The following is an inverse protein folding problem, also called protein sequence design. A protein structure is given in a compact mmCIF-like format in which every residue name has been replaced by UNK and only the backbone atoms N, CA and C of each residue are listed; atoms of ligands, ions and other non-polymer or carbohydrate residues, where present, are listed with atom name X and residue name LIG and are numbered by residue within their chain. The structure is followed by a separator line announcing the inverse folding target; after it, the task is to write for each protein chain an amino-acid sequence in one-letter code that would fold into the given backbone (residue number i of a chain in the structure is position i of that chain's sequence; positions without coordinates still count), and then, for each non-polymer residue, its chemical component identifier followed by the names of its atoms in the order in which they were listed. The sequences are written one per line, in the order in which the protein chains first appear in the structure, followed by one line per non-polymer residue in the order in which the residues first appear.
data_IF_099530651255
#
_entry.id   IF_099530651255
#
_cell.length_a   1.000
_cell.length_b   1.000
_cell.length_c   1.000
_cell.angle_alpha   90.00
_cell.angle_beta   90.00
_cell.angle_gamma   90.00
#
_symmetry.space_group_name_H-M   'P 1'
#
loop_
_entity.id
_entity.type
_entity.pdbx_description
1 polymer ?
#
# COMPACT_ATOMS: atom_id res chain seq x y z
N UNK A 1 3.12 25.95 2.51
CA UNK A 1 1.77 25.07 2.15
C UNK A 1 0.62 25.28 3.77
N UNK A 2 -0.78 25.50 2.21
CA UNK A 2 -1.70 25.72 2.71
C UNK A 2 -2.33 25.21 3.87
N UNK A 3 -2.57 25.25 5.42
CA UNK A 3 -2.90 24.31 6.21
C UNK A 3 -4.35 23.64 5.57
N UNK A 4 -5.41 24.33 4.43
CA UNK A 4 -6.40 23.91 4.30
C UNK A 4 -6.23 22.40 3.28
N UNK A 5 -4.64 22.71 2.47
CA UNK A 5 -4.74 21.67 1.58
C UNK A 5 -3.95 20.14 2.52
N UNK A 6 -3.24 20.58 3.52
CA UNK A 6 -2.54 19.05 4.85
C UNK A 6 -4.17 19.12 5.34
N UNK A 7 -4.99 19.49 5.56
CA UNK A 7 -6.21 18.69 6.42
C UNK A 7 -7.57 18.45 5.17
N UNK A 8 -7.50 19.28 3.61
CA UNK A 8 -8.08 18.10 2.91
C UNK A 8 -7.53 16.75 2.35
N UNK A 9 -5.96 16.84 2.69
CA UNK A 9 -5.53 15.73 2.06
C UNK A 9 -5.11 14.39 3.19
N UNK A 10 -5.32 14.99 4.31
CA UNK A 10 -4.95 14.15 5.14
C UNK A 10 -6.53 13.46 5.35
N UNK A 11 -7.68 14.05 5.34
CA UNK A 11 -9.30 13.43 5.74
C UNK A 11 -9.26 13.01 4.56
N UNK A 12 -8.88 13.17 3.45
CA UNK A 12 -9.24 12.15 2.24
C UNK A 12 -8.34 10.89 2.54
N UNK A 13 -6.90 10.77 2.47
CA UNK A 13 -6.50 9.70 2.68
C UNK A 13 -6.48 8.82 4.33
N UNK A 14 -7.20 9.46 4.99
CA UNK A 14 -7.35 8.70 6.46
C UNK A 14 -8.21 8.37 6.19
N UNK A 15 -9.89 8.87 5.58
CA UNK A 15 -10.91 7.91 5.23
C UNK A 15 -10.96 6.84 4.55
N UNK A 16 -9.67 6.82 3.38
CA UNK A 16 -9.85 5.98 2.81
C UNK A 16 -9.21 4.54 3.44
N UNK A 17 -8.28 4.94 4.09
CA UNK A 17 -7.33 3.80 4.95
C UNK A 17 -8.03 3.23 5.94
N UNK A 18 -8.87 4.20 6.60
CA UNK A 18 -9.32 3.81 8.04
C UNK A 18 -10.73 2.75 8.11
N UNK A 19 -11.01 1.79 6.63
CA UNK A 19 -11.73 0.78 6.43
C UNK A 19 -10.89 -0.48 5.30
N UNK A 20 -9.79 -0.27 5.42
CA UNK A 20 -9.04 -1.17 5.06
C UNK A 20 -8.62 -2.79 5.28
N UNK A 21 -8.90 -3.74 4.40
CA UNK A 21 -8.48 -5.54 4.62
C UNK A 21 -7.07 -5.63 5.47
N UNK A 22 -6.16 -4.56 5.47
CA UNK A 22 -5.10 -4.65 6.28
C UNK A 22 -5.26 -4.16 7.54
N UNK A 23 -6.51 -3.55 7.97
CA UNK A 23 -6.35 -3.20 9.52
C UNK A 23 -7.02 -4.36 10.37
N UNK A 24 -7.80 -5.12 9.53
CA UNK A 24 -8.80 -6.01 9.72
C UNK A 24 -7.66 -7.62 10.08
N UNK A 25 -7.09 -7.70 9.39
CA UNK A 25 -5.61 -8.50 9.50
C UNK A 25 -5.22 -8.28 10.66
N UNK A 26 -4.05 -7.11 10.69
CA UNK A 26 -3.61 -6.64 11.82
C UNK A 26 -4.54 -6.71 13.27
N UNK A 27 -5.70 -6.34 13.36
CA UNK A 27 -6.73 -6.80 14.69
C UNK A 27 -6.48 -8.47 14.45
N UNK A 28 -7.09 -9.16 13.66
CA UNK A 28 -6.47 -10.63 13.95
C UNK A 28 -5.89 -11.20 14.41
N UNK A 29 -4.50 -10.58 13.99
CA UNK A 29 -3.39 -11.08 14.73
C UNK A 29 -3.30 -10.82 15.63
N UNK A 30 -3.10 -9.42 16.04
CA UNK A 30 -3.11 -9.37 17.74
C UNK A 30 -4.21 -10.03 18.60
N UNK A 31 -5.14 -10.11 18.08
CA UNK A 31 -6.14 -11.11 19.02
C UNK A 31 -5.88 -12.76 18.99
N UNK A 32 -5.12 -13.12 17.65
CA UNK A 32 -5.02 -14.56 17.78
C UNK A 32 -3.22 -14.75 18.50
N UNK A 33 -2.37 -13.84 18.46
CA UNK A 33 -1.00 -13.80 19.55
C UNK A 33 -1.09 -12.80 21.13
N UNK A 34 -2.62 -12.42 21.47
CA UNK A 34 -2.33 -11.54 22.63
C UNK A 34 -1.21 -10.75 22.78
N UNK A 35 -0.21 -10.88 21.30
CA UNK A 35 0.81 -9.48 21.55
C UNK A 35 0.75 -8.52 20.65
N UNK A 36 -0.18 -7.54 20.99
CA UNK A 36 -0.16 -6.35 20.18
C UNK A 36 0.89 -5.30 19.70
N UNK A 37 1.33 -5.20 20.65
CA UNK A 37 3.28 -4.48 20.40
C UNK A 37 3.82 -5.01 19.10
N UNK A 38 3.99 -6.31 19.54
CA UNK A 38 4.40 -7.27 18.33
C UNK A 38 4.03 -7.19 17.29
N UNK A 39 3.12 -7.41 17.05
CA UNK A 39 2.05 -7.21 16.07
C UNK A 39 2.34 -5.33 14.90
N UNK A 40 2.01 -4.29 16.10
CA UNK A 40 2.55 -3.33 15.61
C UNK A 40 3.71 -3.05 15.11
N UNK A 41 4.81 -3.54 16.29
CA UNK A 41 5.99 -3.58 15.30
C UNK A 41 6.20 -4.48 14.19
N UNK A 42 6.18 -5.65 14.29
CA UNK A 42 6.02 -6.03 13.24
C UNK A 42 5.30 -5.99 11.35
N UNK A 43 4.43 -5.41 11.73
CA UNK A 43 3.76 -4.25 10.30
C UNK A 43 4.57 -3.07 10.23
N UNK A 44 4.77 -2.50 11.01
CA UNK A 44 5.70 -0.95 10.68
C UNK A 44 7.31 -1.65 10.49
N UNK A 45 7.95 -2.43 10.76
CA UNK A 45 9.34 -2.83 10.08
C UNK A 45 8.82 -3.80 8.52
N UNK A 46 7.96 -4.12 8.67
CA UNK A 46 7.51 -4.93 6.86
C UNK A 46 6.79 -3.83 6.00
N UNK A 47 6.10 -2.85 6.41
CA UNK A 47 6.01 -1.69 5.85
C UNK A 47 7.24 -0.98 5.18
N UNK A 48 8.24 -0.79 6.42
CA UNK A 48 9.28 -0.12 6.43
C UNK A 48 10.34 -0.92 5.10
N UNK A 49 10.26 -2.02 5.41
CA UNK A 49 11.13 -3.39 4.51
C UNK A 49 10.74 -3.03 3.07
N UNK A 50 9.11 -2.95 2.47
CA UNK A 50 8.76 -3.15 1.83
C UNK A 50 8.61 -1.78 0.86
N UNK A 51 8.27 -0.78 1.37
CA UNK A 51 8.79 1.09 1.13
C UNK A 51 9.94 0.98 0.62
N UNK A 52 11.19 0.39 1.58
CA UNK A 52 12.61 0.70 0.92
C UNK A 52 13.03 -0.20 -0.56
N UNK A 53 12.32 -1.69 -0.84
CA UNK A 53 12.62 -2.19 -1.71
C UNK A 53 11.83 -1.68 -2.99
N UNK A 54 10.56 -1.18 -2.45
CA UNK A 54 9.66 -0.35 -4.32
C UNK A 54 10.26 0.93 -4.16
N UNK A 55 10.93 1.63 -3.44
CA UNK A 55 11.67 2.86 -3.67
C UNK A 55 12.94 2.31 -4.02
N UNK A 56 13.83 1.61 -4.40
CA UNK A 56 14.80 0.98 -4.70
C UNK A 56 14.70 0.70 -6.12
N UNK A 57 13.65 -0.22 -6.53
CA UNK A 57 13.28 -1.15 -7.52
C UNK A 57 12.66 0.28 -8.36
N UNK A 58 12.01 1.23 -7.91
CA UNK A 58 11.66 2.09 -8.67
C UNK A 58 12.45 3.67 -9.51
N UNK A 59 13.73 3.41 -8.29
CA UNK A 59 14.74 4.34 -8.99
C UNK A 59 15.66 3.46 -9.80
N UNK A 60 15.91 2.59 -9.15
CA UNK A 60 17.09 1.66 -10.62
C UNK A 60 16.18 1.39 -11.82
N UNK A 61 14.88 1.00 -11.88
CA UNK A 61 14.18 0.72 -13.14
C UNK A 61 14.05 2.26 -14.03
N UNK A 62 13.84 3.60 -13.02
CA UNK A 62 13.38 4.39 -13.64
C UNK A 62 14.69 5.31 -14.63
N UNK A 63 15.59 4.74 -14.11
CA UNK A 63 16.81 5.33 -14.94
C UNK A 63 17.32 4.36 -16.13
N UNK A 64 16.57 3.32 -16.09
CA UNK A 64 16.87 2.53 -17.39
C UNK A 64 15.54 2.17 -18.26
N UNK A 65 14.36 2.50 -17.68
CA UNK A 65 12.72 2.30 -18.48
C UNK A 65 12.10 3.56 -18.94
N UNK A 66 11.82 3.85 -20.10
CA UNK A 66 10.94 5.00 -20.63
C UNK A 66 10.17 4.90 -19.81
N UNK A 67 9.57 6.48 -18.98
CA UNK A 67 8.76 6.40 -18.09
C UNK A 67 6.83 5.56 -19.06
N UNK A 68 7.03 6.15 -19.96
CA UNK A 68 5.92 5.84 -20.58
C UNK A 68 5.57 4.55 -20.59
N UNK A 69 6.23 2.94 -20.51
CA UNK A 69 6.42 1.57 -20.38
C UNK A 69 6.31 1.24 -18.82
N UNK A 70 6.73 2.29 -17.72
CA UNK A 70 6.33 1.89 -16.73
C UNK A 70 4.93 2.06 -16.48
N UNK A 71 4.37 3.50 -16.69
CA UNK A 71 2.68 3.65 -16.39
C UNK A 71 2.22 2.43 -17.05
N UNK A 72 2.60 2.08 -18.48
CA UNK A 72 1.70 1.04 -19.26
C UNK A 72 1.15 -0.02 -18.83
N UNK A 73 2.96 -0.50 -18.18
CA UNK A 73 3.10 -2.04 -17.57
C UNK A 73 2.15 -1.66 -15.55
N UNK A 74 2.61 -0.47 -14.98
CA UNK A 74 1.34 -0.17 -14.28
C UNK A 74 -0.35 -0.33 -14.36
N UNK A 75 -0.46 0.02 -15.33
CA UNK A 75 -2.16 0.18 -15.79
C UNK A 75 -2.41 -1.27 -16.31
N UNK A 76 -1.84 -2.06 -16.72
CA UNK A 76 -1.91 -3.41 -17.12
C UNK A 76 -2.32 -4.18 -16.08
N UNK A 77 -1.29 -4.53 -15.07
CA UNK A 77 -1.30 -4.88 -13.69
C UNK A 77 -2.41 -4.72 -13.38
N UNK A 78 -3.10 -3.14 -12.41
CA UNK A 78 -4.07 -2.96 -12.02
C UNK A 78 -5.25 -3.09 -12.79
N UNK A 79 -5.48 -3.36 -14.17
CA UNK A 79 -6.72 -3.44 -14.76
C UNK A 79 -6.67 -5.55 -14.63
N UNK A 80 -5.89 -5.80 -14.82
CA UNK A 80 -5.67 -7.57 -14.22
C UNK A 80 -6.10 -8.17 -13.03
N UNK A 81 -5.38 -7.18 -12.19
CA UNK A 81 -5.81 -7.48 -10.69
C UNK A 81 -7.90 -7.04 -10.48
N UNK A 82 -7.77 -6.06 -11.05
CA UNK A 82 -8.99 -5.33 -10.84
C UNK A 82 -10.34 -6.46 -12.05
N UNK A 83 -9.53 -7.00 -12.78
CA UNK A 83 -10.57 -8.24 -13.10
C UNK A 83 -10.51 -9.81 -12.37
N UNK A 84 -9.89 -9.88 -12.27
CA UNK A 84 -9.14 -10.81 -10.62
C UNK A 84 -10.48 -10.88 -10.04
N UNK A 85 -10.56 -9.46 -9.21
CA UNK A 85 -10.95 -9.80 -7.76
C UNK A 85 -12.85 -9.30 -8.28
N UNK A 86 -12.87 -9.05 -10.14
CA UNK A 86 -14.26 -8.81 -9.97
C UNK A 86 -14.66 -10.58 -10.65
N UNK A 87 -14.15 -10.98 -10.75
CA UNK A 87 -14.40 -12.73 -11.19
C UNK A 87 -14.18 -13.55 -10.14
N UNK A 88 -13.76 -12.60 -8.72
CA UNK A 88 -13.73 -13.55 -7.00
C UNK A 88 -12.47 -14.83 -7.20
N UNK A 89 -11.95 -14.46 -8.18
CA UNK A 89 -10.80 -15.05 -7.75
C UNK A 89 -9.87 -15.07 -7.04
N UNK A 90 -9.47 -13.36 -6.51
CA UNK A 90 -8.84 -13.40 -5.37
C UNK A 90 -9.47 -12.29 -4.44
#
# INVERSE_FOLDING_TARGET
MDLRVIAATFGAIFMAELADKTQLVGIGMASKTLKPISVFLGSVAAYAVITAISVFLGTVLGERINPVYMRYAGAVVFISLGILMFLDRI
#
